data_IF_419798640959
#
_entry.id   IF_419798640959
#
_cell.length_a   1.000
_cell.length_b   1.000
_cell.length_c   1.000
_cell.angle_alpha   90.00
_cell.angle_beta   90.00
_cell.angle_gamma   90.00
#
_symmetry.space_group_name_H-M   'P 1'
#
loop_
_entity.id
_entity.type
_entity.pdbx_description
1 polymer ?
#
# COMPACT_ATOMS: atom_id res chain seq x y z
N UNK A 1 31.48 14.17 -0.79
CA UNK A 1 29.97 14.97 -0.01
C UNK A 1 29.25 14.19 0.87
N UNK A 2 28.99 14.82 2.03
CA UNK A 2 28.08 13.74 2.84
C UNK A 2 26.48 13.30 2.14
N UNK A 3 26.20 12.44 2.24
CA UNK A 3 25.14 11.82 1.77
C UNK A 3 23.46 13.44 2.34
N UNK A 4 24.07 13.78 3.50
CA UNK A 4 23.19 14.83 4.27
C UNK A 4 23.19 16.19 3.61
N UNK A 5 23.91 16.61 2.55
CA UNK A 5 24.27 17.54 1.63
C UNK A 5 24.03 17.23 -0.14
N UNK A 6 23.58 16.22 -0.54
CA UNK A 6 23.16 15.90 -1.96
C UNK A 6 21.79 16.39 -2.21
N UNK A 7 21.83 17.12 -3.46
CA UNK A 7 20.73 17.62 -4.02
C UNK A 7 19.30 16.72 -3.89
N UNK A 8 19.62 15.16 -3.83
CA UNK A 8 18.59 14.06 -3.68
C UNK A 8 18.31 14.47 -2.29
N UNK A 9 19.01 14.57 -1.43
CA UNK A 9 18.82 14.62 0.54
C UNK A 9 18.06 15.67 0.22
N UNK A 10 18.34 17.11 -0.35
CA UNK A 10 17.07 18.01 0.00
C UNK A 10 16.08 17.57 -0.78
N UNK A 11 15.82 17.13 -1.88
CA UNK A 11 14.58 17.09 -2.61
C UNK A 11 13.76 16.18 -1.33
N UNK A 12 14.39 14.99 -1.70
CA UNK A 12 13.52 13.61 -0.69
C UNK A 12 13.05 14.41 1.07
N UNK A 13 14.29 15.13 1.34
CA UNK A 13 13.80 16.08 2.54
C UNK A 13 12.58 16.71 2.65
N UNK A 14 12.35 17.37 1.82
CA UNK A 14 11.03 18.47 1.04
C UNK A 14 10.35 17.93 0.95
N UNK A 15 10.04 16.68 0.34
CA UNK A 15 8.88 15.82 0.00
C UNK A 15 8.38 14.98 1.09
N UNK A 16 8.96 14.82 2.12
CA UNK A 16 8.75 14.01 3.66
C UNK A 16 7.95 15.32 3.77
N UNK A 17 8.59 16.70 4.40
CA UNK A 17 8.32 17.93 4.89
C UNK A 17 6.49 17.41 4.62
N UNK A 18 6.69 18.00 3.30
CA UNK A 18 5.21 18.15 2.32
C UNK A 18 3.92 16.83 2.88
N UNK A 19 5.00 15.73 2.90
CA UNK A 19 3.87 14.60 3.32
C UNK A 19 3.01 14.62 4.82
N UNK A 20 4.31 15.04 5.57
CA UNK A 20 3.51 15.13 7.42
C UNK A 20 3.12 16.19 6.88
N UNK A 21 2.88 17.55 6.36
CA UNK A 21 2.08 18.52 6.47
C UNK A 21 0.40 18.10 6.04
N UNK A 22 0.73 17.45 5.48
CA UNK A 22 -0.76 16.82 4.80
C UNK A 22 -0.98 15.76 5.60
N UNK A 23 -0.32 15.38 7.04
CA UNK A 23 -1.12 14.39 7.95
C UNK A 23 -0.22 12.89 7.64
N UNK A 24 0.50 12.57 6.84
CA UNK A 24 0.59 11.32 6.56
C UNK A 24 1.73 11.02 7.49
N UNK A 25 2.18 9.78 7.68
CA UNK A 25 3.25 9.54 8.78
C UNK A 25 4.06 8.75 7.22
N UNK A 26 5.28 9.62 7.78
CA UNK A 26 6.92 9.40 6.77
C UNK A 26 7.02 8.09 7.55
N UNK A 27 7.93 6.71 6.72
CA UNK A 27 8.98 5.99 7.23
C UNK A 27 10.00 5.71 6.23
N UNK A 28 11.39 5.52 6.52
CA UNK A 28 12.35 4.94 5.41
C UNK A 28 12.79 3.34 5.66
N UNK A 29 12.54 2.57 4.52
CA UNK A 29 12.81 1.42 4.43
C UNK A 29 14.22 1.05 4.49
N UNK A 30 14.79 1.85 3.40
CA UNK A 30 15.86 0.97 2.90
C UNK A 30 16.79 0.40 4.34
N UNK A 31 17.24 -0.33 4.34
CA UNK A 31 18.01 -1.10 5.57
C UNK A 31 18.07 -0.97 7.00
N UNK A 32 16.53 -0.49 7.34
CA UNK A 32 15.82 -0.57 8.35
C UNK A 32 14.72 -1.08 8.74
N UNK A 33 13.90 -1.75 7.23
CA UNK A 33 12.81 -2.60 7.64
C UNK A 33 13.28 -4.43 7.71
N UNK A 34 12.81 -4.62 9.19
CA UNK A 34 12.76 -5.75 9.21
C UNK A 34 11.34 -6.68 9.30
N UNK A 35 11.47 -7.82 8.98
CA UNK A 35 10.15 -8.84 8.74
C UNK A 35 9.60 -9.53 9.84
N UNK A 36 8.58 -9.84 9.37
CA UNK A 36 7.36 -10.15 10.30
C UNK A 36 6.09 -9.11 10.97
N UNK A 37 5.40 -9.90 11.74
CA UNK A 37 4.02 -9.19 12.06
C UNK A 37 4.82 -7.84 12.93
N UNK A 38 5.86 -7.71 13.63
CA UNK A 38 6.50 -6.81 14.52
C UNK A 38 7.65 -5.94 13.56
N UNK A 39 7.61 -6.50 12.47
CA UNK A 39 8.94 -5.86 11.52
C UNK A 39 8.46 -4.61 11.25
N UNK A 40 9.31 -3.91 9.86
CA UNK A 40 8.86 -1.88 10.64
C UNK A 40 7.47 -1.77 9.49
N UNK A 41 6.89 -2.68 8.29
CA UNK A 41 5.87 -2.58 7.86
C UNK A 41 5.05 -3.55 7.84
N UNK A 42 5.42 -5.17 8.66
CA UNK A 42 4.87 -6.02 8.70
C UNK A 42 4.53 -7.02 8.03
N UNK A 43 5.27 -6.72 6.80
CA UNK A 43 6.03 -7.75 5.76
C UNK A 43 6.59 -8.81 6.17
N UNK A 44 5.90 -10.31 5.39
CA UNK A 44 7.13 -10.95 5.74
C UNK A 44 8.16 -11.60 4.98
N UNK A 45 7.68 -10.58 3.85
CA UNK A 45 8.90 -10.49 2.70
C UNK A 45 9.09 -9.47 1.85
N UNK A 46 9.62 -9.23 0.89
CA UNK A 46 10.12 -8.29 -0.11
C UNK A 46 8.89 -8.22 -1.26
N UNK A 47 8.42 -9.77 -1.43
CA UNK A 47 7.26 -9.93 -2.74
C UNK A 47 5.97 -9.78 -1.89
N UNK A 48 6.17 -9.05 -1.02
CA UNK A 48 4.73 -8.25 -0.11
C UNK A 48 4.46 -6.93 -0.69
N UNK A 49 3.76 -6.62 -1.40
CA UNK A 49 3.74 -5.10 -2.02
C UNK A 49 2.15 -4.50 -1.21
N UNK A 50 1.43 -5.09 -0.74
CA UNK A 50 0.50 -4.48 0.35
C UNK A 50 0.95 -4.92 1.63
N UNK A 51 0.56 -4.23 2.00
CA UNK A 51 1.12 -3.43 3.77
C UNK A 51 -0.16 -4.53 4.62
N UNK A 52 -0.56 -5.31 5.14
CA UNK A 52 -1.70 -6.35 5.38
C UNK A 52 -1.93 -6.19 6.77
N UNK A 53 -0.69 -5.92 7.26
CA UNK A 53 -1.02 -5.62 8.97
C UNK A 53 -2.34 -4.47 8.89
N UNK A 54 -1.57 -3.26 8.26
CA UNK A 54 -2.47 -2.18 8.37
C UNK A 54 -3.91 -2.13 7.55
N UNK A 55 -4.25 -2.60 6.81
CA UNK A 55 -5.26 -3.14 6.14
C UNK A 55 -5.93 -3.90 6.51
N UNK A 56 -5.70 -5.17 7.48
CA UNK A 56 -6.36 -5.79 8.10
C UNK A 56 -7.39 -4.92 9.44
N UNK A 57 -6.44 -3.81 10.38
CA UNK A 57 -6.81 -3.24 10.76
C UNK A 57 -7.99 -2.15 10.68
N UNK A 58 -7.74 -1.44 8.96
CA UNK A 58 -8.52 -0.22 8.49
C UNK A 58 -10.06 -1.13 8.02
N UNK A 59 -9.83 -2.28 7.43
CA UNK A 59 -10.84 -2.98 7.03
C UNK A 59 -11.88 -3.68 8.45
N UNK A 60 -11.18 -3.79 10.02
CA UNK A 60 -12.13 -4.23 10.78
C UNK A 60 -12.41 -3.02 11.43
N UNK A 61 -12.08 -1.93 11.49
CA UNK A 61 -12.18 -0.86 12.12
C UNK A 61 -13.13 -0.46 11.45
N UNK A 62 -13.25 -0.11 10.12
CA UNK A 62 -13.93 0.08 8.82
C UNK A 62 -15.70 -0.22 8.81
N UNK A 63 -15.11 -1.66 9.18
CA UNK A 63 -16.59 -2.89 8.96
C UNK A 63 -16.64 -3.73 10.59
N UNK A 64 -17.18 -3.21 11.62
CA UNK A 64 -17.64 -3.41 12.72
C UNK A 64 -18.70 -4.53 12.83
N UNK A 65 -18.55 -6.04 13.38
CA UNK A 65 -19.43 -6.62 13.92
C UNK A 65 -19.20 -8.42 12.84
N UNK A 66 -18.03 -8.70 12.36
CA UNK A 66 -17.49 -9.50 11.34
C UNK A 66 -16.61 -10.27 12.16
N UNK A 67 -16.78 -11.57 12.24
CA UNK A 67 -15.50 -12.37 12.14
C UNK A 67 -14.49 -12.41 11.55
N UNK A 68 -13.10 -12.68 12.28
CA UNK A 68 -11.98 -12.16 11.89
C UNK A 68 -11.93 -12.88 10.39
N UNK A 69 -12.46 -14.42 10.06
CA UNK A 69 -12.33 -14.90 8.70
C UNK A 69 -12.99 -14.34 7.88
N UNK A 70 -13.67 -13.46 7.96
CA UNK A 70 -14.56 -12.16 7.17
C UNK A 70 -13.52 -11.12 6.28
N UNK A 71 -12.50 -10.57 7.45
CA UNK A 71 -11.63 -9.88 7.24
C UNK A 71 -10.50 -10.64 6.34
N UNK A 72 -9.65 -11.44 6.59
CA UNK A 72 -8.82 -12.38 6.42
C UNK A 72 -8.90 -12.56 4.74
N UNK A 73 -10.72 -13.32 4.70
CA UNK A 73 -10.69 -13.36 3.19
C UNK A 73 -10.78 -12.36 2.68
N UNK A 74 -11.36 -11.24 3.22
CA UNK A 74 -11.35 -9.80 2.14
C UNK A 74 -10.19 -9.15 1.73
N UNK A 75 -8.65 -10.11 2.45
CA UNK A 75 -7.19 -9.56 2.45
C UNK A 75 -6.58 -10.27 1.45
N UNK A 76 -7.31 -11.48 1.03
CA UNK A 76 -7.08 -12.56 0.17
C UNK A 76 -7.23 -12.03 -1.03
N UNK A 77 -8.79 -11.91 -1.63
CA UNK A 77 -9.40 -11.20 -2.33
C UNK A 77 -8.76 -10.22 -3.00
N UNK A 78 -8.29 -9.42 -1.55
CA UNK A 78 -7.16 -8.20 -2.38
C UNK A 78 -5.79 -8.47 -2.89
N UNK A 79 -5.28 -8.93 -2.08
CA UNK A 79 -3.79 -9.62 -2.99
C UNK A 79 -3.70 -11.14 -3.68
N UNK A 80 -5.06 -11.47 -3.88
CA UNK A 80 -4.80 -12.97 -4.69
C UNK A 80 -4.24 -12.32 -6.19
N UNK A 81 -3.01 -12.89 -7.20
CA UNK A 81 -2.94 -12.56 -8.21
C UNK A 81 -3.18 -13.93 -8.98
N UNK A 82 -4.22 -13.79 -10.10
CA UNK A 82 -5.07 -15.03 -10.81
C UNK A 82 -4.51 -14.50 -12.33
N UNK A 83 -3.72 -16.06 -12.65
CA UNK A 83 -3.14 -16.16 -13.67
C UNK A 83 -3.19 -16.03 -15.01
N UNK A 84 -4.98 -16.40 -14.82
CA UNK A 84 -5.35 -16.66 -16.21
C UNK A 84 -6.20 -14.95 -16.58
N UNK A 85 -5.73 -13.94 -16.31
CA UNK A 85 -6.67 -12.91 -15.95
C UNK A 85 -5.75 -12.13 -16.73
N UNK A 86 -5.74 -11.29 -17.65
CA UNK A 86 -5.41 -9.76 -18.27
C UNK A 86 -5.00 -8.76 -16.82
N UNK A 87 -3.82 -8.42 -17.16
CA UNK A 87 -3.72 -6.85 -16.07
C UNK A 87 -5.19 -6.16 -16.10
N UNK A 88 -5.31 -5.50 -16.65
CA UNK A 88 -6.88 -4.92 -17.29
C UNK A 88 -7.59 -5.50 -16.16
N UNK A 89 -8.23 -6.83 -16.84
CA UNK A 89 -9.21 -7.40 -15.48
C UNK A 89 -9.46 -7.47 -14.22
N UNK A 90 -7.90 -7.48 -14.18
CA UNK A 90 -7.30 -7.62 -12.65
C UNK A 90 -7.73 -6.02 -12.28
N UNK A 91 -7.19 -5.23 -12.46
CA UNK A 91 -7.34 -3.75 -12.25
C UNK A 91 -8.60 -3.60 -11.98
N UNK A 92 -9.42 -3.92 -13.21
CA UNK A 92 -10.94 -3.64 -12.94
C UNK A 92 -11.74 -3.87 -11.91
N UNK A 93 -11.56 -5.24 -11.47
CA UNK A 93 -11.86 -6.00 -10.33
C UNK A 93 -11.45 -5.48 -8.79
N UNK A 94 -10.23 -5.19 -8.30
CA UNK A 94 -9.40 -4.53 -7.73
C UNK A 94 -9.71 -3.25 -7.32
N UNK A 95 -10.46 -2.26 -8.43
CA UNK A 95 -11.00 -1.29 -8.29
C UNK A 95 -12.40 -1.21 -8.06
N UNK A 96 -12.94 -2.04 -8.41
CA UNK A 96 -14.33 -2.56 -7.42
C UNK A 96 -14.42 -2.63 -6.36
N UNK A 97 -13.06 -3.41 -5.66
CA UNK A 97 -12.74 -4.02 -4.44
C UNK A 97 -13.17 -2.53 -3.42
N UNK A 98 -12.15 -2.00 -4.01
CA UNK A 98 -11.45 -1.08 -3.28
C UNK A 98 -12.64 0.20 -2.94
N UNK A 99 -13.26 0.55 -4.35
CA UNK A 99 -14.43 1.31 -4.26
C UNK A 99 -15.73 0.95 -3.76
N UNK A 100 -16.23 -0.32 -4.11
CA UNK A 100 -17.24 -0.78 -3.90
C UNK A 100 -17.98 -1.51 -2.45
N UNK A 101 -16.69 -2.21 -1.89
CA UNK A 101 -16.32 -3.19 -1.27
C UNK A 101 -15.83 -4.69 -1.37
N UNK A 102 -15.22 -5.08 -0.88
CA UNK A 102 -14.97 -6.40 -0.91
C UNK A 102 -15.96 -7.65 -0.91
N UNK A 103 -16.46 -8.50 -1.65
CA UNK A 103 -17.77 -9.38 -1.48
C UNK A 103 -16.67 -10.50 -0.85
N UNK A 104 -17.38 -10.42 0.53
CA UNK A 104 -16.83 -11.87 1.38
C UNK A 104 -18.04 -12.58 1.64
N UNK A 105 -18.10 -14.04 2.20
CA UNK A 105 -18.96 -14.51 2.57
C UNK A 105 -18.51 -15.91 3.98
N UNK A 106 -18.78 -15.98 4.59
CA UNK A 106 -18.92 -16.68 6.22
C UNK A 106 -20.02 -17.43 6.57
N UNK A 107 -19.52 -18.31 7.50
CA UNK A 107 -21.08 -18.91 8.06
C UNK A 107 -20.67 -18.31 9.76
N UNK A 108 -21.84 -17.71 9.78
CA UNK A 108 -22.25 -17.38 11.21
C UNK A 108 -22.26 -18.82 12.06
N UNK A 109 -22.44 -18.11 13.69
CA UNK A 109 -22.61 -18.94 15.19
C UNK A 109 -24.01 -19.33 15.02
N UNK A 110 -25.03 -19.14 13.83
CA UNK A 110 -25.87 -20.40 13.65
C UNK A 110 -26.20 -20.88 12.72
N UNK A 111 -24.75 -21.26 12.10
CA UNK A 111 -24.59 -22.04 10.73
C UNK A 111 -25.36 -21.32 9.49
N UNK A 112 -25.64 -20.21 9.32
CA UNK A 112 -26.38 -19.28 7.99
C UNK A 112 -24.62 -19.04 7.33
N UNK A 113 -24.92 -19.20 5.93
CA UNK A 113 -23.81 -18.72 5.13
C UNK A 113 -24.59 -17.11 4.59
N UNK A 114 -23.48 -16.17 5.49
CA UNK A 114 -23.67 -14.62 5.79
C UNK A 114 -22.98 -14.16 4.27
N UNK A 115 -23.01 -13.11 3.41
CA UNK A 115 -22.76 -12.54 2.04
C UNK A 115 -22.69 -11.22 2.40
N UNK A 116 -21.80 -10.28 2.40
CA UNK A 116 -21.47 -9.09 2.90
C UNK A 116 -20.45 -8.72 1.85
N UNK A 117 -19.95 -6.97 1.81
CA UNK A 117 -19.21 -6.73 1.74
C UNK A 117 -18.47 -5.53 2.33
N UNK A 118 -17.08 -5.88 2.31
CA UNK A 118 -16.37 -5.20 3.41
C UNK A 118 -15.48 -3.57 2.85
N UNK A 119 -15.98 -2.61 3.10
CA UNK A 119 -15.33 -1.19 2.96
C UNK A 119 -14.10 -1.48 3.21
N UNK A 120 -13.18 -1.06 2.25
CA UNK A 120 -11.56 -0.71 2.60
C UNK A 120 -11.04 0.70 2.64
N UNK A 121 -12.07 1.70 2.22
CA UNK A 121 -11.59 3.24 2.52
C UNK A 121 -13.09 3.91 2.81
N UNK A 122 -12.26 4.26 4.07
CA UNK A 122 -13.85 5.42 4.34
C UNK A 122 -13.51 6.69 3.37
N UNK A 123 -14.74 6.75 2.32
CA UNK A 123 -14.89 7.77 1.23
C UNK A 123 -15.08 8.81 1.95
N UNK A 124 -15.95 8.73 2.95
CA UNK A 124 -17.30 10.24 3.67
C UNK A 124 -16.35 11.14 4.67
N UNK A 125 -15.51 10.19 4.92
CA UNK A 125 -14.71 11.04 5.95
C UNK A 125 -13.21 10.40 5.95
N UNK A 126 -12.86 10.96 4.69
CA UNK A 126 -11.04 10.64 4.79
C UNK A 126 -9.89 10.34 6.03
N UNK A 127 -10.23 11.56 7.04
CA UNK A 127 -9.49 10.80 8.27
C UNK A 127 -9.36 9.60 9.29
N UNK A 128 -10.53 8.63 8.50
CA UNK A 128 -10.51 8.32 9.42
C UNK A 128 -9.66 7.01 8.45
N UNK A 129 -9.06 6.73 7.63
CA UNK A 129 -7.77 5.84 6.50
C UNK A 129 -6.91 6.43 7.15
N UNK A 130 -6.05 5.25 7.16
CA UNK A 130 -4.42 5.55 7.57
C UNK A 130 -3.37 5.43 6.30
N UNK A 131 -2.78 6.77 6.79
CA UNK A 131 -1.89 7.49 5.33
C UNK A 131 -0.27 7.07 6.11
N UNK A 132 0.25 6.29 5.28
CA UNK A 132 1.75 6.27 5.56
C UNK A 132 2.44 6.05 3.88
N UNK A 133 3.37 7.36 3.99
CA UNK A 133 4.33 7.28 3.01
C UNK A 133 5.53 5.90 3.45
N UNK A 134 6.15 5.79 2.82
CA UNK A 134 7.59 4.55 2.65
C UNK A 134 8.26 4.79 1.86
N UNK A 135 9.43 5.27 2.43
CA UNK A 135 10.75 5.73 1.34
C UNK A 135 12.13 4.92 1.01
N UNK A 136 11.87 5.06 0.13
CA UNK A 136 13.05 3.64 0.00
C UNK A 136 12.51 2.56 -0.13
N UNK A 137 11.63 2.09 -0.71
CA UNK A 137 10.73 0.68 -0.41
C UNK A 137 11.33 -0.58 -1.56
N UNK A 138 12.18 -1.39 -1.09
CA UNK A 138 12.04 -2.53 -1.69
C UNK A 138 10.63 -3.34 -2.07
N UNK A 139 10.38 -3.94 -2.87
CA UNK A 139 10.02 -4.80 -3.65
C UNK A 139 10.70 -5.93 -4.94
N UNK A 140 10.37 -6.93 -4.68
CA UNK A 140 10.81 -8.36 -5.36
C UNK A 140 9.86 -8.13 -6.46
N UNK A 141 10.44 -8.11 -7.58
CA UNK A 141 9.60 -7.97 -8.80
C UNK A 141 10.22 -9.43 -9.56
N UNK A 142 9.69 -10.09 -10.76
CA UNK A 142 9.57 -11.41 -11.81
C UNK A 142 11.38 -11.35 -11.69
N UNK A 143 11.69 -10.58 -11.90
CA UNK A 143 13.28 -10.29 -12.42
C UNK A 143 14.33 -9.88 -11.67
N UNK A 144 14.40 -8.85 -10.68
CA UNK A 144 14.81 -8.31 -9.73
C UNK A 144 14.19 -7.46 -8.89
N UNK A 145 14.95 -6.59 -7.67
CA UNK A 145 14.37 -5.93 -7.09
C UNK A 145 13.96 -4.81 -7.51
N UNK A 146 13.30 -3.86 -7.50
CA UNK A 146 12.98 -2.32 -7.89
C UNK A 146 12.65 -2.07 -5.87
N UNK A 147 13.16 -0.43 -6.08
CA UNK A 147 13.11 0.36 -4.91
C UNK A 147 12.59 1.43 -5.57
N UNK A 148 11.70 1.74 -5.48
CA UNK A 148 10.69 3.43 -5.51
C UNK A 148 11.36 4.37 -4.53
N UNK A 149 11.75 6.20 -4.80
CA UNK A 149 11.78 6.74 -3.85
C UNK A 149 10.54 6.47 -2.72
N UNK A 150 9.18 6.91 -3.49
CA UNK A 150 8.14 7.05 -2.24
C UNK A 150 7.14 6.35 -2.81
N UNK A 151 6.57 5.34 -2.09
CA UNK A 151 4.54 4.50 -2.00
C UNK A 151 4.45 5.51 -0.89
N UNK A 152 3.26 6.09 -1.47
CA UNK A 152 1.93 6.20 -0.46
C UNK A 152 1.00 5.18 -0.50
N UNK A 153 0.86 4.70 0.81
CA UNK A 153 -0.20 3.75 1.01
C UNK A 153 -1.42 4.53 2.06
N UNK A 154 -2.53 3.94 1.41
CA UNK A 154 -3.82 4.18 2.19
C UNK A 154 -4.62 3.23 2.66
N UNK A 155 -4.64 2.54 3.74
CA UNK A 155 -4.60 1.63 4.86
C UNK A 155 -4.19 0.59 4.16
N UNK A 156 -3.07 0.48 4.12
CA UNK A 156 -1.79 -0.76 3.67
C UNK A 156 -2.01 -0.72 2.23
N UNK A 157 -3.13 -0.49 1.29
CA UNK A 157 -2.77 -0.68 0.20
C UNK A 157 -1.49 0.60 -0.79
N UNK A 158 -1.02 0.34 -1.78
CA UNK A 158 0.24 0.96 -2.77
C UNK A 158 -1.22 1.67 -3.57
N UNK A 159 -0.76 3.03 -3.70
CA UNK A 159 -1.73 3.69 -4.42
C UNK A 159 -0.93 5.16 -4.73
N UNK A 160 0.13 5.64 -4.41
CA UNK A 160 0.70 6.65 -5.36
C UNK A 160 2.05 6.39 -4.83
N UNK A 161 2.80 6.65 -6.27
CA UNK A 161 3.97 6.08 -6.69
C UNK A 161 4.94 7.42 -7.00
N UNK A 162 5.89 7.61 -5.97
CA UNK A 162 6.40 9.12 -6.70
C UNK A 162 8.40 8.50 -6.50
N UNK A 163 8.33 9.05 -7.69
CA UNK A 163 10.09 9.19 -8.74
C UNK A 163 10.40 10.17 -8.26
N UNK A 164 11.84 10.27 -7.37
CA UNK A 164 12.27 11.66 -7.47
C UNK A 164 13.07 12.04 -8.23
N UNK A 165 13.41 13.18 -8.53
CA UNK A 165 14.40 13.58 -9.87
C UNK A 165 14.97 14.75 -9.33
N UNK A 166 16.74 15.04 -9.28
CA UNK A 166 16.61 16.72 -9.41
C UNK A 166 16.51 17.28 -10.77
N UNK A 167 16.41 18.82 -10.19
CA UNK A 167 15.54 19.85 -11.04
C UNK A 167 16.51 19.78 -12.21
N UNK A 168 17.73 19.75 -12.05
CA UNK A 168 18.57 19.97 -13.69
C UNK A 168 17.99 18.99 -14.26
N UNK A 169 17.79 17.61 -14.30
CA UNK A 169 17.01 16.99 -15.45
C UNK A 169 16.12 17.29 -16.15
N UNK A 170 16.26 17.05 -17.54
CA UNK A 170 14.91 17.06 -18.82
C UNK A 170 14.48 16.47 -18.42
N UNK A 171 12.76 16.67 -18.03
CA UNK A 171 11.39 15.53 -17.98
C UNK A 171 11.19 14.77 -19.15
N UNK A 172 11.77 14.57 -20.06
CA UNK A 172 11.20 13.55 -21.16
C UNK A 172 12.49 12.55 -20.57
N UNK A 173 13.50 13.02 -20.45
CA UNK A 173 14.58 11.68 -19.99
C UNK A 173 14.41 11.36 -18.77
N UNK A 174 14.01 11.87 -17.79
CA UNK A 174 13.27 11.70 -16.34
C UNK A 174 12.44 10.35 -16.47
N UNK A 175 11.62 10.91 -17.36
CA UNK A 175 10.34 9.96 -17.51
C UNK A 175 10.53 8.76 -18.48
N UNK A 176 11.00 9.10 -19.80
CA UNK A 176 11.71 7.52 -20.23
C UNK A 176 12.99 6.39 -19.62
N UNK A 177 13.20 7.24 -18.72
CA UNK A 177 14.53 6.62 -17.60
C UNK A 177 14.09 5.76 -16.52
N UNK A 178 12.79 6.17 -16.55
CA UNK A 178 12.18 5.99 -15.08
C UNK A 178 11.96 4.12 -15.21
N UNK A 179 12.74 3.23 -13.86
CA UNK A 179 12.84 2.18 -13.59
C UNK A 179 12.24 0.85 -14.58
#
# INVERSE_FOLDING_TARGET
MSYEYSEDGLIEQATQDVLEELGWTVVTAWKKESFGTEGLLGREDKTEVVLKRYLFQAIQKLNSNHPDVAYEQAIELITQNVADQTLGRINKEKTDYLKNGVPVSYTNTKGELVKTKLKVFDFKNYENNHFLAVRQFEVLGELYLRRPDVVGFVNGIPLVFFELKAHHQDLRHAYNDNL
#
